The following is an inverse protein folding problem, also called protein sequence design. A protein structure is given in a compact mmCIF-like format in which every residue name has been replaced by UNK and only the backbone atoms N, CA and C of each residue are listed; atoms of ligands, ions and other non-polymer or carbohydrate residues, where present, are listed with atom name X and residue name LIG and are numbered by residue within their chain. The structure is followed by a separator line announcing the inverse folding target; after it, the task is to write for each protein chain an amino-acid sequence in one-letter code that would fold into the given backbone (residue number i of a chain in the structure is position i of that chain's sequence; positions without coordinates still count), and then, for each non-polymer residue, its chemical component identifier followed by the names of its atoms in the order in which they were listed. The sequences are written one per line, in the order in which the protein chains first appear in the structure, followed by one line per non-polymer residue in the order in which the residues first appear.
data_IF_987781418803
#
_entry.id   IF_987781418803
#
_cell.length_a   1.000
_cell.length_b   1.000
_cell.length_c   1.000
_cell.angle_alpha   90.00
_cell.angle_beta   90.00
_cell.angle_gamma   90.00
#
_symmetry.space_group_name_H-M   'P 1'
#
loop_
_entity.id
_entity.type
_entity.pdbx_description
1 polymer ?
#
# COMPACT_ATOMS: atom_id res chain seq x y z
N UNK A 1 15.85 -8.46 -5.06
CA UNK A 1 14.98 -8.85 -3.75
C UNK A 1 14.19 -9.83 -3.98
N UNK A 2 13.98 -10.74 -3.11
CA UNK A 2 13.25 -11.86 -3.23
C UNK A 2 11.65 -11.18 -2.93
N UNK A 3 11.00 -11.00 -3.12
CA UNK A 3 9.08 -10.43 -2.57
C UNK A 3 8.76 -11.87 -2.25
N UNK A 4 8.82 -12.70 -2.52
CA UNK A 4 8.30 -13.97 -1.85
C UNK A 4 9.02 -15.21 -0.49
N UNK A 5 9.90 -14.28 -0.14
CA UNK A 5 10.67 -15.07 0.71
C UNK A 5 9.98 -15.08 2.00
N UNK A 6 8.98 -14.69 2.41
CA UNK A 6 8.33 -15.25 3.35
C UNK A 6 7.10 -16.43 3.03
N UNK A 7 6.47 -16.40 2.04
CA UNK A 7 5.52 -16.98 1.20
C UNK A 7 6.77 -18.09 1.52
N UNK A 8 7.52 -18.60 0.81
CA UNK A 8 8.25 -20.06 0.42
C UNK A 8 8.82 -19.96 2.10
N UNK A 9 8.97 -19.62 3.20
CA UNK A 9 9.04 -19.63 4.77
C UNK A 9 7.86 -20.54 4.95
N UNK A 10 6.46 -19.86 4.86
CA UNK A 10 5.29 -20.22 5.47
C UNK A 10 5.01 -21.44 4.76
N UNK A 11 5.54 -21.95 3.39
CA UNK A 11 4.90 -23.13 2.77
C UNK A 11 6.16 -24.14 3.46
N UNK A 12 7.36 -23.84 3.73
CA UNK A 12 8.41 -24.42 3.97
C UNK A 12 7.67 -25.11 5.82
N UNK A 13 7.12 -23.90 6.40
CA UNK A 13 6.62 -24.71 7.78
C UNK A 13 5.49 -24.91 7.93
N UNK A 14 4.75 -25.78 6.72
CA UNK A 14 3.66 -26.01 6.65
C UNK A 14 2.06 -25.42 6.66
N UNK A 15 2.63 -23.85 7.08
CA UNK A 15 1.36 -22.82 7.02
C UNK A 15 0.45 -22.71 5.98
N UNK A 16 1.10 -22.98 4.54
CA UNK A 16 0.56 -22.86 3.56
C UNK A 16 0.22 -24.01 2.84
N UNK A 17 -0.88 -23.95 1.53
CA UNK A 17 -0.62 -25.67 1.48
C UNK A 17 -0.40 -25.45 0.31
N UNK A 18 0.05 -26.42 -0.86
CA UNK A 18 0.95 -25.99 -1.64
C UNK A 18 -0.19 -25.98 -3.09
N UNK A 19 -1.21 -26.23 -2.63
CA UNK A 19 -2.42 -25.57 -4.26
C UNK A 19 -2.06 -23.86 -4.19
N UNK A 20 -1.54 -23.35 -2.91
CA UNK A 20 -2.27 -21.61 -2.48
C UNK A 20 -0.85 -21.11 -2.77
N UNK A 21 0.14 -22.05 -2.15
CA UNK A 21 1.57 -21.32 -2.27
C UNK A 21 1.85 -21.90 -4.03
N UNK A 22 1.84 -22.53 -5.05
CA UNK A 22 1.94 -22.67 -6.13
C UNK A 22 1.22 -21.61 -7.01
N UNK A 23 -0.12 -21.49 -6.33
CA UNK A 23 -1.09 -19.61 -6.97
C UNK A 23 -0.44 -18.53 -6.69
N UNK A 24 0.27 -18.79 -5.54
CA UNK A 24 0.68 -17.31 -5.62
C UNK A 24 2.39 -16.98 -6.20
N UNK A 25 2.92 -18.18 -6.43
CA UNK A 25 3.97 -18.45 -7.56
C UNK A 25 3.48 -17.96 -8.77
N UNK A 26 2.82 -18.55 -8.97
CA UNK A 26 2.41 -18.77 -10.79
C UNK A 26 1.72 -17.24 -10.99
N UNK A 27 1.07 -16.49 -9.78
CA UNK A 27 0.48 -15.50 -10.04
C UNK A 27 1.25 -13.73 -9.79
N UNK A 28 2.18 -13.99 -9.03
CA UNK A 28 3.48 -13.17 -8.55
C UNK A 28 4.02 -12.38 -10.24
N UNK A 29 4.04 -12.48 -11.64
CA UNK A 29 4.02 -12.47 -12.37
C UNK A 29 3.36 -11.17 -12.64
N UNK A 30 1.68 -10.97 -11.99
CA UNK A 30 0.86 -10.37 -12.08
C UNK A 30 0.93 -8.67 -11.20
N UNK A 31 1.88 -9.36 -10.35
CA UNK A 31 2.65 -7.88 -9.31
C UNK A 31 3.61 -7.62 -10.07
N UNK A 32 4.28 -8.33 -10.11
CA UNK A 32 5.79 -7.68 -11.05
C UNK A 32 5.47 -7.03 -12.41
N UNK A 33 4.60 -6.85 -12.98
CA UNK A 33 4.00 -6.40 -14.40
C UNK A 33 3.33 -5.36 -13.70
N UNK A 34 2.39 -5.36 -12.67
CA UNK A 34 1.93 -4.28 -11.77
C UNK A 34 2.98 -3.24 -11.55
N UNK A 35 3.88 -3.42 -11.07
CA UNK A 35 5.03 -2.54 -10.76
C UNK A 35 6.05 -2.27 -11.15
N UNK A 36 6.29 -2.49 -12.33
CA UNK A 36 6.72 -2.36 -13.85
C UNK A 36 6.26 -1.01 -14.16
N UNK A 37 4.62 -1.30 -14.70
CA UNK A 37 3.79 -0.57 -15.54
C UNK A 37 3.38 0.89 -14.37
N UNK A 38 3.85 0.57 -13.03
CA UNK A 38 3.66 2.19 -12.26
C UNK A 38 5.23 2.80 -12.27
N UNK A 39 5.99 1.68 -11.94
CA UNK A 39 7.12 2.63 -11.93
C UNK A 39 7.56 3.26 -14.04
N UNK A 40 6.64 2.34 -14.53
CA UNK A 40 6.92 3.39 -16.32
C UNK A 40 5.86 4.64 -15.81
N UNK A 41 4.89 4.32 -15.92
CA UNK A 41 3.62 5.53 -15.35
C UNK A 41 4.28 6.68 -14.67
N UNK A 42 4.99 6.31 -14.03
CA UNK A 42 5.27 7.32 -12.94
C UNK A 42 6.95 8.35 -13.07
N UNK A 43 8.13 7.34 -13.54
CA UNK A 43 9.16 7.58 -13.45
C UNK A 43 9.76 8.02 -12.49
N UNK A 44 9.24 6.79 -11.60
CA UNK A 44 10.14 6.49 -10.12
C UNK A 44 9.76 5.00 -9.65
N UNK A 45 11.19 4.79 -8.92
CA UNK A 45 11.06 3.26 -8.80
C UNK A 45 10.03 3.06 -7.99
N UNK A 46 9.91 1.89 -7.34
CA UNK A 46 8.84 1.27 -6.36
C UNK A 46 9.64 1.37 -5.75
N UNK A 47 8.56 1.37 -3.89
CA UNK A 47 9.26 1.16 -3.04
C UNK A 47 9.59 -0.31 -2.74
N UNK A 48 10.19 -0.53 -1.81
CA UNK A 48 10.65 -2.19 -1.40
C UNK A 48 8.74 -2.94 -1.29
N UNK A 49 9.05 -4.41 -1.25
CA UNK A 49 7.58 -4.74 -1.37
C UNK A 49 7.69 -6.25 -0.75
N UNK A 50 6.94 -6.97 -0.14
CA UNK A 50 7.22 -8.35 0.12
C UNK A 50 5.41 -9.10 0.05
N UNK A 51 5.49 -10.50 -0.44
CA UNK A 51 4.20 -11.07 -0.27
C UNK A 51 4.00 -11.49 1.34
N UNK A 52 3.15 -11.01 2.04
CA UNK A 52 2.78 -11.69 3.81
C UNK A 52 1.87 -12.50 3.53
N UNK A 53 2.41 -13.62 3.86
CA UNK A 53 1.78 -15.15 3.71
C UNK A 53 0.36 -15.22 4.90
N UNK A 54 -0.04 -14.27 4.73
CA UNK A 54 -1.45 -14.35 5.49
C UNK A 54 -2.42 -13.09 4.62
N UNK A 55 -3.78 -13.11 5.06
CA UNK A 55 -4.75 -12.43 4.77
C UNK A 55 -4.46 -10.87 6.39
N UNK A 56 -4.69 -9.87 5.75
CA UNK A 56 -4.51 -8.91 7.22
C UNK A 56 -6.00 -8.22 7.17
N UNK A 57 -6.01 -8.69 8.59
CA UNK A 57 -7.76 -8.43 9.28
C UNK A 57 -7.32 -6.90 10.41
N UNK A 58 -8.44 -6.03 9.89
CA UNK A 58 -8.53 -4.93 10.95
C UNK A 58 -9.72 -5.34 11.60
N UNK A 59 -9.62 -5.07 12.97
CA UNK A 59 -10.89 -4.97 13.98
C UNK A 59 -10.74 -3.53 14.60
N UNK A 60 -12.50 -3.12 15.07
CA UNK A 60 -12.40 -1.77 15.58
C UNK A 60 -12.62 -2.56 17.53
N UNK A 61 -12.51 -2.23 18.48
CA UNK A 61 -12.78 -1.65 19.74
C UNK A 61 -14.19 -2.04 20.00
N UNK A 62 -14.87 -1.31 18.99
CA UNK A 62 -16.06 -1.39 19.68
C UNK A 62 -17.23 -2.44 17.89
N UNK A 63 -16.48 -3.39 17.46
CA UNK A 63 -17.45 -3.88 16.63
C UNK A 63 -16.73 -5.28 16.41
N UNK A 64 -17.96 -5.87 16.90
CA UNK A 64 -17.86 -7.13 17.31
C UNK A 64 -17.56 -8.27 16.24
N UNK A 65 -18.55 -8.16 15.32
CA UNK A 65 -18.73 -8.39 14.14
C UNK A 65 -17.83 -8.12 12.56
N UNK A 66 -17.53 -7.07 12.05
CA UNK A 66 -17.14 -6.55 11.17
C UNK A 66 -15.83 -6.57 10.97
N UNK A 67 -14.78 -6.89 10.42
CA UNK A 67 -13.46 -6.55 10.26
C UNK A 67 -13.41 -6.38 8.72
N UNK A 68 -12.18 -5.29 8.43
CA UNK A 68 -12.05 -4.70 7.18
C UNK A 68 -10.87 -5.85 6.81
N UNK A 69 -10.77 -6.06 5.48
CA UNK A 69 -9.88 -6.53 4.69
C UNK A 69 -8.46 -6.03 3.71
N UNK A 70 -7.46 -5.85 4.87
CA UNK A 70 -6.11 -5.04 3.85
C UNK A 70 -5.29 -6.15 2.84
N UNK A 71 -5.67 -5.60 1.74
CA UNK A 71 -5.50 -6.17 0.77
C UNK A 71 -3.96 -6.09 -0.04
N UNK A 72 -3.24 -4.42 0.77
CA UNK A 72 -1.67 -4.44 1.08
C UNK A 72 -1.76 -3.47 2.05
N UNK A 73 -0.27 -2.84 2.26
CA UNK A 73 -0.09 -1.96 3.18
C UNK A 73 1.24 -1.23 3.27
N UNK A 74 0.74 0.15 2.94
CA UNK A 74 2.18 0.48 2.98
C UNK A 74 2.80 1.05 4.56
N UNK A 75 3.68 0.28 4.22
CA UNK A 75 4.44 0.42 5.96
C UNK A 75 5.72 1.44 6.03
N UNK A 76 5.98 2.17 7.27
CA UNK A 76 7.05 2.81 7.69
C UNK A 76 8.29 1.57 8.16
N UNK A 77 9.06 1.84 8.20
CA UNK A 77 10.12 0.60 8.95
C UNK A 77 11.30 1.40 9.62
N UNK A 78 11.51 1.30 10.14
CA UNK A 78 13.38 1.72 10.98
C UNK A 78 13.93 0.46 11.41
N UNK A 79 14.99 0.18 10.55
CA UNK A 79 15.76 -0.74 10.70
C UNK A 79 17.55 -0.50 10.75
N UNK A 80 18.07 -0.46 12.13
CA UNK A 80 19.29 -0.04 12.26
C UNK A 80 19.41 1.71 11.45
N UNK A 81 19.10 2.48 12.04
CA UNK A 81 19.17 3.86 12.61
C UNK A 81 18.71 4.35 10.91
N UNK A 82 17.88 3.52 10.08
CA UNK A 82 17.26 3.79 8.36
C UNK A 82 16.18 3.80 8.26
N UNK A 83 15.37 4.48 7.65
CA UNK A 83 13.95 4.75 7.33
C UNK A 83 13.86 4.32 6.58
N UNK A 84 12.61 3.48 6.01
CA UNK A 84 12.60 2.87 4.69
C UNK A 84 10.97 2.87 4.89
N UNK A 85 10.39 2.64 3.58
CA UNK A 85 8.96 2.36 3.15
C UNK A 85 9.23 1.08 2.66
N UNK A 86 8.47 0.19 3.04
CA UNK A 86 7.68 -1.26 2.89
C UNK A 86 6.62 -1.37 2.06
N UNK A 87 5.86 -1.62 0.82
CA UNK A 87 4.54 -2.29 0.76
C UNK A 87 4.63 -3.69 0.89
N UNK A 88 3.45 -3.99 2.07
CA UNK A 88 3.31 -5.17 2.38
C UNK A 88 2.05 -5.48 1.50
N UNK A 89 2.24 -6.75 0.48
CA UNK A 89 0.83 -7.24 -0.26
C UNK A 89 0.54 -8.45 0.36
N UNK A 90 -0.80 -8.55 1.04
CA UNK A 90 -1.40 -9.98 1.47
C UNK A 90 -0.97 -11.11 0.26
N UNK A 91 -0.82 -12.35 0.91
CA UNK A 91 -0.69 -13.38 -0.48
C UNK A 91 -2.35 -13.44 -1.04
N UNK A 92 -3.81 -13.68 -0.37
CA UNK A 92 -4.93 -13.74 -1.00
C UNK A 92 -5.01 -12.40 -1.98
N UNK A 93 -4.61 -11.24 -2.10
CA UNK A 93 -4.36 -10.21 -3.13
C UNK A 93 -3.79 -11.31 -4.43
N UNK A 94 -2.71 -11.35 -4.28
CA UNK A 94 -1.47 -12.11 -5.00
C UNK A 94 -2.36 -13.82 -5.99
N UNK A 95 -3.16 -14.24 -5.02
CA UNK A 95 -3.67 -15.72 -5.33
C UNK A 95 -5.15 -15.41 -5.75
N UNK A 96 -5.79 -14.75 -5.51
CA UNK A 96 -7.02 -14.30 -5.88
C UNK A 96 -7.45 -12.92 -7.08
N UNK A 97 -6.82 -11.97 -6.89
CA UNK A 97 -7.00 -10.28 -7.43
C UNK A 97 -6.62 -10.53 -8.64
N UNK A 98 -7.89 -10.33 -9.44
CA UNK A 98 -7.74 -9.86 -10.87
C UNK A 98 -6.60 -8.87 -10.96
N UNK A 99 -6.04 -9.17 -12.21
CA UNK A 99 -4.87 -8.59 -12.95
C UNK A 99 -5.12 -6.49 -12.35
N UNK A 100 -6.38 -6.46 -13.22
CA UNK A 100 -6.68 -4.60 -12.65
C UNK A 100 -6.69 -4.42 -11.26
N UNK A 101 -7.14 -5.32 -10.52
CA UNK A 101 -7.37 -5.58 -8.83
C UNK A 101 -6.43 -5.13 -8.41
N UNK A 102 -4.86 -5.46 -9.06
CA UNK A 102 -3.61 -5.78 -8.21
C UNK A 102 -3.48 -4.47 -8.79
N UNK A 103 -3.38 -4.11 -9.98
CA UNK A 103 -2.60 -3.01 -10.54
C UNK A 103 -3.27 -1.93 -9.80
N UNK A 104 -4.46 -1.59 -9.58
CA UNK A 104 -5.27 -0.75 -8.62
C UNK A 104 -4.84 -0.56 -7.61
N UNK A 105 -4.60 -1.38 -6.27
CA UNK A 105 -4.36 -1.69 -5.49
C UNK A 105 -2.46 -1.36 -5.17
N UNK A 106 -1.75 -1.66 -6.29
CA UNK A 106 -0.41 -1.36 -5.98
C UNK A 106 -0.28 -0.04 -6.20
N UNK A 107 -0.93 0.55 -7.36
CA UNK A 107 -0.66 1.76 -7.48
C UNK A 107 -1.50 2.80 -6.53
N UNK A 108 -2.44 2.23 -5.76
CA UNK A 108 -2.92 3.06 -4.61
C UNK A 108 -1.55 3.37 -3.14
N UNK A 109 -1.40 2.20 -3.02
CA UNK A 109 -0.17 1.96 -1.92
C UNK A 109 1.04 3.19 -2.59
N UNK A 110 1.28 2.97 -3.82
CA UNK A 110 2.40 3.94 -4.61
C UNK A 110 2.34 5.78 -4.09
N UNK A 111 0.72 6.22 -4.18
CA UNK A 111 0.62 6.76 -3.75
C UNK A 111 0.64 7.64 -2.08
N UNK A 112 0.31 6.59 -1.57
CA UNK A 112 0.77 6.52 -0.08
C UNK A 112 1.57 6.75 0.47
N UNK A 113 2.75 5.72 -0.35
CA UNK A 113 4.44 5.99 -0.19
C UNK A 113 4.39 7.50 -0.71
N UNK A 114 4.21 7.63 -1.74
CA UNK A 114 4.87 9.19 -2.21
C UNK A 114 4.44 10.37 -1.26
N UNK A 115 3.00 10.22 -0.59
CA UNK A 115 2.45 10.96 0.69
C UNK A 115 3.41 11.06 1.67
N UNK A 116 3.64 10.16 1.95
CA UNK A 116 4.20 9.73 3.47
C UNK A 116 5.55 10.03 3.01
N UNK A 117 6.18 9.97 1.98
CA UNK A 117 7.43 10.65 1.45
C UNK A 117 7.73 12.53 1.63
N UNK A 118 6.47 12.79 0.78
CA UNK A 118 6.25 14.20 1.05
C UNK A 118 6.11 15.27 2.20
N UNK A 119 5.42 14.15 3.29
CA UNK A 119 4.99 14.85 4.18
C UNK A 119 6.43 14.98 5.35
N UNK A 120 7.16 13.92 5.14
CA UNK A 120 8.80 13.86 6.00
C UNK A 120 9.40 14.50 5.28
N UNK A 121 9.58 14.61 4.13
CA UNK A 121 10.19 16.02 3.68
C UNK A 121 10.03 17.09 3.73
N UNK A 122 8.68 17.26 4.43
CA UNK A 122 9.11 19.08 4.11
C UNK A 122 8.58 18.90 6.42
N UNK A 123 8.49 17.94 6.42
CA UNK A 123 8.76 18.04 8.55
C UNK A 123 7.45 18.49 8.57
N UNK A 124 6.30 18.77 7.96
CA UNK A 124 5.04 18.67 8.42
C UNK A 124 4.58 17.38 8.99
N UNK A 125 5.51 16.83 9.77
CA UNK A 125 4.99 15.92 10.92
C UNK A 125 5.16 16.63 12.06
N UNK A 126 6.04 17.61 12.00
CA UNK A 126 6.65 18.41 14.13
C UNK A 126 5.01 19.27 14.18
N UNK A 127 4.06 19.90 13.23
CA UNK A 127 3.50 20.73 13.39
C UNK A 127 2.16 20.21 14.25
N UNK A 128 1.78 18.79 13.60
CA UNK A 128 0.59 17.88 14.17
C UNK A 128 0.86 17.55 15.77
N UNK A 129 1.49 18.51 16.66
CA UNK A 129 2.30 17.84 17.89
C UNK A 129 0.71 17.57 18.71
N UNK A 130 0.11 17.64 18.27
CA UNK A 130 -1.63 17.34 19.43
C UNK A 130 -2.20 16.27 18.38
N UNK A 131 -2.14 15.21 17.21
CA UNK A 131 -2.61 14.04 16.71
C UNK A 131 -1.13 12.83 16.78
N UNK A 132 -1.55 12.06 17.88
CA UNK A 132 -0.74 11.38 18.59
C UNK A 132 -0.24 9.78 17.65
N UNK A 133 -0.82 10.02 16.14
CA UNK A 133 -0.33 8.68 15.39
C UNK A 133 -0.65 8.94 13.71
N UNK A 134 0.48 8.88 13.19
CA UNK A 134 1.07 8.97 12.01
C UNK A 134 -0.23 8.67 10.99
N UNK A 135 -1.50 7.44 11.58
CA UNK A 135 -2.36 6.78 10.61
C UNK A 135 -4.00 7.10 11.45
N UNK A 136 -4.07 7.33 12.66
CA UNK A 136 -5.76 8.28 12.52
C UNK A 136 -6.19 8.75 11.15
N UNK A 137 -5.79 8.78 10.44
CA UNK A 137 -6.16 10.09 9.18
C UNK A 137 -6.06 8.57 8.08
N UNK A 138 -5.06 7.54 7.66
CA UNK A 138 -4.82 7.10 6.74
C UNK A 138 -6.29 5.78 5.96
N UNK A 139 -6.90 5.67 6.87
CA UNK A 139 -8.36 5.32 6.52
C UNK A 139 -9.55 6.51 6.61
N UNK A 140 -9.29 7.74 6.95
CA UNK A 140 -10.24 8.39 7.07
C UNK A 140 -10.12 9.60 5.97
N UNK A 141 -8.95 10.03 5.42
CA UNK A 141 -8.49 11.04 4.62
C UNK A 141 -8.27 10.39 2.84
N UNK A 142 -9.12 10.31 2.50
CA UNK A 142 -9.49 10.69 0.24
C UNK A 142 -9.33 11.81 0.25
N UNK A 143 -9.12 12.90 1.34
CA UNK A 143 -8.89 14.47 0.67
C UNK A 143 -7.19 14.83 1.02
N UNK A 144 -6.31 13.61 1.11
CA UNK A 144 -4.86 14.56 1.03
C UNK A 144 -4.13 13.73 0.13
N UNK A 145 -4.09 12.38 -0.62
CA UNK A 145 -3.12 11.85 -1.67
C UNK A 145 -3.08 12.64 -2.79
N UNK A 146 -1.89 12.43 -3.30
CA UNK A 146 -1.77 12.71 -4.40
C UNK A 146 -3.14 12.65 -5.99
N UNK A 147 -3.56 13.71 -6.96
CA UNK A 147 -4.49 13.72 -7.60
C UNK A 147 -3.33 12.46 -8.75
N UNK A 148 -3.83 11.12 -8.91
CA UNK A 148 -3.57 10.12 -9.40
C UNK A 148 -2.67 10.51 -10.75
N UNK A 149 -3.66 11.42 -11.37
CA UNK A 149 -2.91 12.41 -13.34
C UNK A 149 -2.19 12.85 -13.26
N UNK A 150 -1.56 13.17 -12.00
CA UNK A 150 0.04 14.17 -11.87
C UNK A 150 0.83 12.76 -11.37
N UNK A 151 0.44 12.28 -11.20
CA UNK A 151 1.46 10.49 -11.31
C UNK A 151 1.99 10.11 -12.01
N UNK A 152 0.81 9.28 -12.18
CA UNK A 152 0.77 8.41 -13.56
C UNK A 152 -0.17 9.18 -14.85
N UNK A 153 1.25 8.59 -16.07
CA UNK A 153 1.05 8.60 -17.30
C UNK A 153 -0.27 7.74 -18.07
N UNK A 154 -0.56 7.01 -17.59
CA UNK A 154 -0.71 5.15 -17.96
C UNK A 154 -2.63 6.01 -17.67
N UNK A 155 -3.39 5.71 -18.74
CA UNK A 155 -4.65 5.89 -18.63
C UNK A 155 -5.64 4.80 -18.17
N UNK A 156 -5.21 3.78 -18.56
CA UNK A 156 -5.72 2.37 -18.18
C UNK A 156 -5.77 2.18 -16.24
N UNK A 157 -4.45 2.38 -16.10
CA UNK A 157 -3.86 2.35 -14.55
C UNK A 157 -4.86 3.54 -14.06
N UNK A 158 -4.92 4.83 -14.57
CA UNK A 158 -5.82 5.67 -13.90
C UNK A 158 -7.42 5.34 -14.09
N UNK A 159 -7.94 4.79 -15.03
CA UNK A 159 -9.36 4.19 -15.08
C UNK A 159 -9.38 2.71 -13.93
N UNK A 160 -8.27 1.97 -13.80
CA UNK A 160 -8.55 0.85 -12.59
C UNK A 160 -8.50 1.68 -11.10
N UNK A 161 -7.32 2.55 -10.79
CA UNK A 161 -7.93 3.56 -9.47
C UNK A 161 -9.17 4.25 -9.61
N UNK A 162 -9.35 5.07 -10.59
CA UNK A 162 -11.36 5.46 -10.41
C UNK A 162 -12.13 4.15 -10.30
N UNK A 163 -12.26 3.44 -10.88
CA UNK A 163 -13.12 2.75 -10.87
C UNK A 163 -13.12 1.41 -9.21
N UNK A 164 -11.87 1.09 -8.63
CA UNK A 164 -11.83 0.70 -7.80
C UNK A 164 -12.00 1.39 -6.40
N UNK A 165 -11.62 2.91 -6.75
CA UNK A 165 -11.12 3.85 -5.32
C UNK A 165 -12.29 4.54 -5.63
N UNK A 166 -13.42 4.81 -5.23
CA UNK A 166 -14.48 5.66 -5.59
C UNK A 166 -14.51 6.78 -3.73
N UNK A 167 -14.48 5.97 -2.98
CA UNK A 167 -14.44 6.38 -1.50
C UNK A 167 -14.04 5.63 -0.82
N UNK A 168 -12.93 4.61 -1.23
CA UNK A 168 -12.61 3.36 -0.64
C UNK A 168 -12.57 2.40 -1.48
N UNK A 169 -11.40 0.84 -1.15
CA UNK A 169 -11.22 -0.42 -1.83
C UNK A 169 -12.66 -0.64 -2.33
N UNK A 170 -13.16 -1.19 -3.51
CA UNK A 170 -14.17 -1.86 -3.01
C UNK A 170 -13.76 -3.03 -4.56
N UNK A 171 -13.96 -4.48 -3.88
CA UNK A 171 -13.85 -5.63 -4.73
C UNK A 171 -14.59 -6.83 -4.36
N UNK A 172 -16.10 -6.74 -3.97
CA UNK A 172 -16.78 -8.02 -3.28
C UNK A 172 -16.24 -9.22 -4.14
N UNK A 173 -16.11 -9.29 -4.99
CA UNK A 173 -15.44 -10.50 -5.66
C UNK A 173 -13.96 -11.40 -5.25
N UNK A 174 -13.28 -10.43 -5.27
CA UNK A 174 -11.86 -10.62 -4.23
C UNK A 174 -12.28 -10.65 -2.66
N UNK A 175 -12.85 -9.85 -1.85
CA UNK A 175 -13.80 -10.25 -0.90
C UNK A 175 -13.87 -11.37 -0.53
N UNK A 176 -15.11 -12.14 -1.11
CA UNK A 176 -15.75 -12.98 -1.56
C UNK A 176 -14.75 -14.27 -1.76
N UNK A 177 -13.67 -14.45 -2.11
CA UNK A 177 -12.54 -15.23 -2.63
C UNK A 177 -11.73 -15.65 -1.23
N UNK A 178 -11.27 -13.99 -0.72
CA UNK A 178 -10.65 -14.27 0.43
C UNK A 178 -11.22 -14.61 1.57
N UNK A 179 -12.51 -14.88 1.92
CA UNK A 179 -13.41 -15.45 2.57
C UNK A 179 -13.66 -16.86 2.39
N UNK A 180 -14.06 -17.43 1.44
CA UNK A 180 -14.34 -18.48 1.41
C UNK A 180 -13.22 -19.37 0.92
N UNK A 181 -11.85 -18.87 0.49
CA UNK A 181 -10.94 -19.95 -0.21
C UNK A 181 -9.33 -19.53 0.89
N UNK A 182 -9.70 -18.83 1.63
CA UNK A 182 -8.65 -18.31 2.83
C UNK A 182 -9.35 -18.62 4.52
N UNK A 183 -10.13 -17.45 4.53
CA UNK A 183 -10.23 -17.44 5.92
C UNK A 183 -11.11 -18.85 6.17
N UNK A 184 -12.25 -18.86 5.91
CA UNK A 184 -12.55 -20.34 5.83
C UNK A 184 -12.19 -21.85 6.11
N UNK A 185 -11.16 -21.38 5.37
CA UNK A 185 -10.06 -22.36 5.12
C UNK A 185 -9.12 -22.26 6.48
N UNK A 186 -8.94 -21.51 6.84
CA UNK A 186 -8.55 -21.65 8.22
C UNK A 186 -7.09 -21.26 7.97
N UNK A 187 -6.63 -20.31 6.95
CA UNK A 187 -5.33 -20.37 6.51
C UNK A 187 -4.91 -19.41 7.06
N UNK A 188 -3.19 -18.85 7.02
CA UNK A 188 -2.95 -17.92 8.08
C UNK A 188 -3.38 -16.44 8.11
N UNK A 189 -4.04 -15.88 9.57
CA UNK A 189 -4.56 -14.66 9.34
C UNK A 189 -3.41 -13.58 10.68
N UNK A 190 -3.09 -12.04 10.12
CA UNK A 190 -2.52 -11.36 10.54
C UNK A 190 -3.52 -10.09 11.37
N UNK A 191 -3.97 -10.14 12.44
CA UNK A 191 -4.50 -9.37 13.17
C UNK A 191 -3.65 -7.72 13.35
N UNK A 192 -4.36 -6.53 12.77
CA UNK A 192 -3.97 -5.42 13.11
C UNK A 192 -4.86 -4.35 13.66
N UNK A 193 -4.27 -3.99 14.85
CA UNK A 193 -5.61 -2.83 15.75
C UNK A 193 -6.01 -1.67 14.53
N UNK A 194 -6.31 -0.90 14.84
CA UNK A 194 -6.59 0.29 13.65
C UNK A 194 -5.66 1.28 13.76
N UNK A 195 -5.05 1.35 14.86
CA UNK A 195 -4.09 2.39 15.22
C UNK A 195 -2.76 1.79 14.94
N UNK A 196 -2.45 0.40 14.83
CA UNK A 196 -1.39 -0.20 14.71
C UNK A 196 -0.17 0.03 13.83
N UNK A 197 -0.73 0.66 12.71
CA UNK A 197 0.32 1.07 11.99
C UNK A 197 0.88 2.48 11.91
N UNK A 198 0.36 2.70 13.37
CA UNK A 198 1.30 4.20 13.43
C UNK A 198 2.62 4.27 14.64
N UNK A 199 3.40 4.33 13.55
CA UNK A 199 4.90 4.33 13.95
C UNK A 199 4.49 5.95 14.43
N UNK A 200 5.30 5.92 15.99
CA UNK A 200 5.53 7.52 16.59
C UNK A 200 7.09 7.79 16.34
N UNK A 201 6.97 8.30 15.15
CA UNK A 201 8.31 9.31 14.55
C UNK A 201 8.65 10.42 15.22
N UNK A 202 9.42 10.27 15.97
CA UNK A 202 9.84 11.21 17.21
C UNK A 202 11.01 12.00 16.30
N UNK A 203 10.75 13.08 16.63
CA UNK A 203 11.77 14.63 16.03
C UNK A 203 13.07 14.14 15.74
N UNK A 204 13.79 13.14 16.39
CA UNK A 204 15.02 12.61 16.36
C UNK A 204 15.23 11.70 15.13
N UNK A 205 14.29 10.84 15.54
CA UNK A 205 14.18 9.68 14.22
C UNK A 205 14.32 10.28 12.78
N UNK A 206 13.28 11.22 12.78
CA UNK A 206 13.04 12.19 11.36
C UNK A 206 14.43 13.01 11.25
N UNK A 207 15.11 13.78 12.03
CA UNK A 207 16.21 14.18 11.94
C UNK A 207 17.00 13.30 11.13
N UNK A 208 17.35 12.22 11.34
CA UNK A 208 18.20 11.05 10.65
C UNK A 208 17.77 10.42 9.80
N UNK A 209 16.37 10.47 9.19
CA UNK A 209 16.11 10.07 7.88
C UNK A 209 17.07 10.84 6.49
N UNK A 210 17.64 10.12 5.94
CA UNK A 210 18.12 10.38 4.51
C UNK A 210 17.11 9.98 3.40
N UNK A 211 16.40 10.79 2.72
CA UNK A 211 15.53 10.77 1.79
C UNK A 211 16.43 10.81 0.51
N UNK A 212 15.98 10.20 -0.66
CA UNK A 212 16.39 10.13 -1.78
C UNK A 212 16.28 11.09 -2.83
N UNK A 213 17.35 12.25 -3.07
CA UNK A 213 17.11 13.29 -3.69
C UNK A 213 16.73 13.50 -5.12
N UNK A 214 16.61 12.15 -5.50
CA UNK A 214 15.96 11.92 -7.57
C UNK A 214 13.94 11.94 -7.00
N UNK A 215 14.38 11.13 -5.79
CA UNK A 215 12.42 11.18 -5.37
C UNK A 215 11.96 12.36 -5.12
N UNK A 216 12.96 12.77 -4.62
CA UNK A 216 12.34 14.46 -3.71
C UNK A 216 12.29 15.47 -5.06
N UNK A 217 12.82 15.44 -5.78
CA UNK A 217 12.75 16.15 -7.69
C UNK A 217 11.58 15.57 -7.84
N UNK A 218 11.11 14.05 -7.86
CA UNK A 218 9.85 13.58 -8.65
C UNK A 218 8.87 14.28 -8.06
N UNK A 219 8.56 14.39 -6.56
CA UNK A 219 7.45 14.55 -6.27
C UNK A 219 7.38 16.08 -6.29
N UNK A 220 8.46 16.86 -6.05
CA UNK A 220 7.71 18.18 -6.43
C UNK A 220 7.28 18.44 -8.05
N UNK A 221 8.12 17.75 -9.09
CA UNK A 221 7.03 17.34 -10.16
C UNK A 221 5.84 17.27 -10.26
N UNK A 222 5.53 16.58 -9.34
CA UNK A 222 3.73 15.59 -9.28
C UNK A 222 3.07 16.78 -8.46
N UNK A 223 3.87 17.71 -7.68
CA UNK A 223 2.99 18.72 -7.06
C UNK A 223 2.36 19.82 -8.09
N UNK A 224 3.67 20.08 -9.01
CA UNK A 224 3.54 21.35 -10.18
C UNK A 224 2.48 21.00 -10.89
N UNK A 225 2.31 19.51 -11.05
CA UNK A 225 1.36 19.08 -12.23
C UNK A 225 -0.06 19.09 -11.28
N UNK A 226 -0.26 18.78 -10.57
CA UNK A 226 -0.99 18.57 -9.85
C UNK A 226 -2.19 20.10 -9.47
N UNK A 227 -0.93 20.90 -9.21
CA UNK A 227 -1.46 22.88 -9.23
C UNK A 227 -1.96 23.12 -10.38
N UNK A 228 -1.16 23.06 -11.45
CA UNK A 228 -1.99 22.86 -12.61
C UNK A 228 -3.08 22.14 -13.15
N UNK A 229 -3.32 20.67 -12.79
CA UNK A 229 -4.35 20.54 -12.43
C UNK A 229 -5.97 21.36 -11.75
N UNK A 230 -5.52 21.67 -10.56
CA UNK A 230 -6.27 22.33 -9.58
C UNK A 230 -6.62 23.35 -10.85
N UNK A 231 -5.96 24.14 -10.99
CA UNK A 231 -5.99 25.40 -11.74
C UNK A 231 -7.27 25.56 -12.66
N UNK A 232 -6.88 23.78 -13.29
CA UNK A 232 -7.65 24.36 -15.10
C UNK A 232 -9.18 23.80 -14.45
N UNK A 233 -9.73 23.39 -13.17
CA UNK A 233 -11.29 22.85 -12.52
C UNK A 233 -11.98 24.14 -12.53
N UNK A 234 -11.37 25.45 -12.20
CA UNK A 234 -11.76 26.69 -11.74
C UNK A 234 -12.04 27.99 -13.01
N UNK A 235 -11.85 27.46 -14.18
CA UNK A 235 -11.80 28.44 -15.06
C UNK A 235 -12.75 26.86 -16.37
#
# INVERSE_FOLDING_TARGET
MDHLVKVREAYQKGLLPQDIHDAILERFELVSAGIQRIEKASGTTYPISYVEPSVILTSGADMSFQYGILFARTIPVFFEEKFQVVIQISAPLVAFGLKGTIHAILAHEFLHYLELIRKISKMEMLSDEVSSSLFENTYADSTRLFEPRAVFSDQTLLTHITKKFPTGFKDYKLEDKTEKFWISKQLPVTNVALDANTVKLSAEALAKVSLNQNLLQKIKEYEERESKLRKKKLY
#
